data_IF_742976412096
#
_entry.id   IF_742976412096
#
_cell.length_a   1.000
_cell.length_b   1.000
_cell.length_c   1.000
_cell.angle_alpha   90.00
_cell.angle_beta   90.00
_cell.angle_gamma   90.00
#
_symmetry.space_group_name_H-M   'P 1'
#
loop_
_entity.id
_entity.type
_entity.pdbx_description
1 polymer ?
#
# COMPACT_ATOMS: atom_id res chain seq x y z
N UNK A 1 1.56 6.43 5.38
CA UNK A 1 1.78 5.42 5.99
C UNK A 1 3.04 4.97 5.33
N UNK A 2 3.45 5.10 4.18
CA UNK A 2 4.49 4.46 3.52
C UNK A 2 6.03 5.50 4.04
N UNK A 3 5.70 6.21 4.91
CA UNK A 3 7.07 7.24 5.38
C UNK A 3 7.72 5.76 6.65
N UNK A 4 6.67 5.18 7.21
CA UNK A 4 7.10 4.07 7.95
C UNK A 4 7.50 2.82 7.40
N UNK A 5 6.87 2.66 5.92
CA UNK A 5 7.35 1.64 5.63
C UNK A 5 8.96 2.30 5.00
N UNK A 6 9.22 2.85 4.66
CA UNK A 6 10.40 3.73 4.28
C UNK A 6 11.94 3.58 5.86
N UNK A 7 11.16 3.86 6.50
CA UNK A 7 11.42 3.67 7.99
C UNK A 7 12.15 2.00 8.53
N UNK A 8 11.00 1.26 8.06
CA UNK A 8 11.47 -0.07 8.26
C UNK A 8 12.63 -0.80 7.67
N UNK A 9 12.37 -0.01 6.05
CA UNK A 9 13.58 -0.65 5.14
C UNK A 9 14.41 -0.13 5.75
N UNK A 10 14.98 1.29 5.97
CA UNK A 10 15.99 1.75 6.49
C UNK A 10 16.79 0.95 7.38
N UNK A 11 16.07 0.70 8.24
CA UNK A 11 16.45 0.11 10.04
C UNK A 11 16.58 -1.79 9.32
N UNK A 12 16.36 -2.38 8.66
CA UNK A 12 16.57 -3.35 7.94
C UNK A 12 17.92 -3.16 7.00
N UNK A 13 18.03 -2.33 5.94
CA UNK A 13 19.10 -2.16 5.37
C UNK A 13 20.22 -1.71 6.34
N UNK A 14 20.42 -1.04 7.49
CA UNK A 14 21.58 -0.50 8.43
C UNK A 14 21.63 -2.25 9.17
N UNK A 15 20.98 -2.71 9.64
CA UNK A 15 21.32 -4.21 10.21
C UNK A 15 21.87 -5.35 9.99
N UNK A 16 21.50 -5.07 8.21
CA UNK A 16 21.97 -6.37 6.98
C UNK A 16 23.31 -5.49 6.99
N UNK A 17 23.76 -4.17 6.98
CA UNK A 17 25.23 -3.32 6.68
C UNK A 17 25.97 -4.14 7.60
N UNK A 18 25.51 -3.61 8.99
CA UNK A 18 26.75 -4.40 10.24
C UNK A 18 26.61 -5.60 10.18
N UNK A 19 25.84 -6.31 9.73
CA UNK A 19 26.64 -7.90 9.74
C UNK A 19 25.93 -8.64 10.76
N UNK A 20 25.02 -8.68 11.66
CA UNK A 20 24.81 -9.32 12.73
C UNK A 20 23.33 -9.50 12.09
N UNK A 21 23.68 -11.61 11.99
CA UNK A 21 22.50 -12.42 11.19
C UNK A 21 20.76 -12.33 12.24
N UNK A 22 21.28 -12.55 13.27
CA UNK A 22 20.40 -12.34 14.50
C UNK A 22 19.03 -10.87 14.09
N UNK A 23 19.95 -9.62 14.05
CA UNK A 23 19.29 -8.59 13.55
C UNK A 23 18.19 -8.75 12.80
N UNK A 24 18.67 -9.54 11.64
CA UNK A 24 17.84 -9.40 10.23
C UNK A 24 16.66 -10.19 10.50
N UNK A 25 16.73 -11.68 11.31
CA UNK A 25 15.27 -12.43 11.33
C UNK A 25 14.46 -11.82 12.48
N UNK A 26 14.92 -10.89 13.60
CA UNK A 26 14.34 -10.46 14.57
C UNK A 26 13.52 -9.13 13.15
N UNK A 27 13.99 -8.77 13.41
CA UNK A 27 13.63 -7.77 12.01
C UNK A 27 12.49 -8.09 11.35
N UNK A 28 12.19 -9.10 10.77
CA UNK A 28 11.36 -9.63 9.46
C UNK A 28 10.29 -10.82 10.53
N UNK A 29 10.33 -10.86 12.19
CA UNK A 29 9.81 -11.21 12.79
C UNK A 29 8.34 -9.94 13.48
N UNK A 30 9.51 -8.77 13.54
CA UNK A 30 8.44 -7.70 13.97
C UNK A 30 7.26 -7.02 12.63
N UNK A 31 5.94 -8.07 13.33
CA UNK A 31 5.07 -7.69 12.61
C UNK A 31 4.59 -6.34 12.29
N UNK A 32 5.35 -5.69 11.34
CA UNK A 32 5.31 -4.20 10.37
C UNK A 32 3.81 -3.78 10.85
N UNK A 33 3.50 -2.29 11.13
CA UNK A 33 2.92 -1.62 11.25
C UNK A 33 2.26 -1.06 9.63
N UNK A 34 1.42 -2.15 9.50
CA UNK A 34 0.37 -1.39 8.76
C UNK A 34 -1.01 -0.99 9.49
N UNK A 35 -0.60 0.10 9.58
CA UNK A 35 -1.30 1.16 10.79
C UNK A 35 -2.70 1.52 10.11
N UNK A 36 -3.68 1.18 10.44
CA UNK A 36 -5.17 1.35 10.16
C UNK A 36 -5.46 2.85 10.74
N UNK A 37 -4.46 4.28 9.67
CA UNK A 37 -4.21 5.05 10.38
C UNK A 37 -4.52 6.10 9.46
N UNK A 38 -5.04 5.47 8.24
CA UNK A 38 -6.17 6.51 7.84
C UNK A 38 -7.63 6.91 7.94
N UNK A 39 -7.71 8.19 8.45
CA UNK A 39 -9.03 8.46 8.60
C UNK A 39 -9.66 9.05 6.95
N UNK A 40 -10.95 8.57 6.68
CA UNK A 40 -11.52 8.03 5.41
C UNK A 40 -13.11 9.20 5.83
N UNK A 41 -12.55 9.99 6.75
CA UNK A 41 -13.63 11.62 6.37
C UNK A 41 -14.11 11.88 5.35
N UNK A 42 -15.36 11.73 4.98
CA UNK A 42 -16.12 12.24 3.53
C UNK A 42 -15.46 13.04 3.09
N UNK A 43 -15.14 13.84 1.89
CA UNK A 43 -14.92 14.96 1.81
C UNK A 43 -16.42 15.40 0.94
N UNK A 44 -16.38 17.18 0.88
CA UNK A 44 -17.52 17.65 0.58
C UNK A 44 -18.31 17.30 -0.49
N UNK A 45 -19.62 17.39 -1.16
CA UNK A 45 -19.42 16.50 -2.30
C UNK A 45 -19.43 17.74 -3.33
N UNK A 46 -18.79 18.75 -3.68
CA UNK A 46 -18.25 19.65 -4.27
C UNK A 46 -16.62 19.11 -4.86
N UNK A 47 -16.26 18.44 -4.11
CA UNK A 47 -14.75 17.56 -4.37
C UNK A 47 -14.86 15.98 -5.10
N UNK A 48 -16.14 15.37 -4.88
CA UNK A 48 -16.13 14.06 -5.08
C UNK A 48 -15.73 13.82 -6.58
N UNK A 49 -15.53 14.43 -7.52
CA UNK A 49 -14.79 14.11 -8.98
C UNK A 49 -13.03 14.26 -8.50
N UNK A 50 -12.47 14.98 -7.68
CA UNK A 50 -11.36 15.15 -6.94
C UNK A 50 -11.29 13.90 -6.38
N UNK A 51 -11.76 14.20 -5.48
CA UNK A 51 -11.59 12.73 -4.65
C UNK A 51 -11.21 11.39 -5.31
N UNK A 52 -12.18 11.06 -6.70
CA UNK A 52 -12.19 10.07 -7.47
C UNK A 52 -10.88 10.21 -7.93
N UNK A 53 -10.43 11.27 -8.15
CA UNK A 53 -8.92 11.36 -9.30
C UNK A 53 -7.73 10.82 -8.38
N UNK A 54 -7.94 11.09 -6.86
CA UNK A 54 -6.74 11.60 -6.08
C UNK A 54 -6.75 9.66 -5.61
N UNK A 55 -7.78 8.92 -5.43
CA UNK A 55 -7.85 7.41 -5.16
C UNK A 55 -7.62 7.12 -6.28
N UNK A 56 -8.03 6.90 -7.35
CA UNK A 56 -7.70 6.56 -8.74
C UNK A 56 -6.15 6.76 -9.05
N UNK A 57 -5.51 8.17 -8.46
CA UNK A 57 -3.56 7.77 -8.77
C UNK A 57 -3.21 6.70 -7.81
N UNK A 58 -3.85 6.97 -6.63
CA UNK A 58 -2.96 5.79 -5.47
C UNK A 58 -3.04 4.42 -6.02
N UNK A 59 -4.63 3.94 -5.87
CA UNK A 59 -4.53 2.91 -7.24
C UNK A 59 -3.70 2.18 -8.10
N UNK A 60 -3.10 3.33 -8.73
CA UNK A 60 -2.39 2.98 -9.73
C UNK A 60 -1.07 3.08 -9.13
N UNK A 61 -1.08 3.82 -8.17
CA UNK A 61 0.75 3.61 -7.30
C UNK A 61 0.63 2.17 -6.87
N UNK A 62 -0.23 1.91 -6.06
CA UNK A 62 -0.22 1.03 -5.48
C UNK A 62 -0.05 -0.49 -6.59
N UNK A 63 -0.67 -0.50 -7.57
CA UNK A 63 -0.71 -1.78 -9.00
C UNK A 63 0.77 -1.64 -9.56
N UNK A 64 1.40 -0.26 -9.24
CA UNK A 64 2.86 -0.16 -10.04
C UNK A 64 3.88 -0.58 -8.98
N UNK A 65 3.85 -0.33 -7.63
CA UNK A 65 4.40 -0.73 -6.08
C UNK A 65 4.12 -2.32 -6.84
N UNK A 66 3.21 -3.20 -6.52
CA UNK A 66 3.15 -4.97 -6.41
C UNK A 66 3.81 -5.53 -7.39
N UNK A 67 3.53 -4.59 -9.29
CA UNK A 67 3.84 -5.29 -10.16
C UNK A 67 6.00 -5.12 -9.75
N UNK A 68 6.51 -4.18 -9.06
CA UNK A 68 7.76 -3.72 -9.44
C UNK A 68 8.48 -5.04 -7.99
N UNK A 69 7.63 -5.47 -6.74
CA UNK A 69 7.85 -6.35 -6.46
C UNK A 69 8.04 -7.82 -6.89
N UNK A 70 6.72 -7.76 -7.46
CA UNK A 70 6.24 -9.34 -8.00
C UNK A 70 7.75 -9.36 -8.62
N UNK A 71 8.06 -8.44 -9.32
CA UNK A 71 9.14 -8.64 -10.67
C UNK A 71 10.54 -8.55 -9.94
N UNK A 72 10.74 -8.02 -8.59
CA UNK A 72 12.34 -8.15 -8.45
C UNK A 72 12.20 -9.18 -7.25
N UNK A 73 11.10 -9.77 -6.72
CA UNK A 73 10.49 -11.21 -6.08
C UNK A 73 11.33 -11.86 -7.25
N UNK A 74 10.78 -12.11 -8.63
CA UNK A 74 11.39 -13.30 -9.61
C UNK A 74 12.75 -13.65 -9.76
N UNK A 75 13.25 -11.96 -9.64
CA UNK A 75 14.54 -11.29 -10.19
C UNK A 75 16.02 -12.26 -9.02
N UNK A 76 15.36 -12.08 -7.82
CA UNK A 76 16.07 -12.22 -6.36
C UNK A 76 16.78 -13.81 -6.30
N UNK A 77 18.04 -14.10 -6.07
CA UNK A 77 18.20 -15.61 -5.78
C UNK A 77 18.11 -16.21 -3.84
N UNK A 78 18.13 -14.81 -3.00
CA UNK A 78 17.82 -15.00 -1.69
C UNK A 78 16.77 -14.89 -1.61
N UNK A 79 16.53 -15.90 -0.65
CA UNK A 79 15.48 -16.17 0.45
C UNK A 79 14.60 -15.55 0.68
N UNK A 80 15.76 -14.37 1.53
CA UNK A 80 15.34 -13.67 2.67
C UNK A 80 14.41 -12.87 1.55
N UNK A 81 15.18 -12.30 0.84
CA UNK A 81 15.00 -10.76 -0.61
C UNK A 81 13.19 -11.55 -1.14
N UNK A 82 12.94 -12.58 -1.55
CA UNK A 82 11.56 -13.18 -1.77
C UNK A 82 10.89 -12.59 -0.47
N UNK A 83 11.19 -13.22 0.63
CA UNK A 83 10.52 -12.79 1.78
C UNK A 83 10.04 -11.81 2.20
N UNK A 84 11.06 -10.90 2.00
CA UNK A 84 10.63 -9.42 2.40
C UNK A 84 9.75 -8.52 1.30
N UNK A 85 9.58 -8.81 -0.20
CA UNK A 85 9.04 -8.67 -1.14
C UNK A 85 7.95 -9.20 -1.01
N UNK A 86 7.27 -10.51 -0.61
CA UNK A 86 5.99 -11.16 -0.34
C UNK A 86 5.81 -10.02 1.30
N UNK A 87 6.54 -9.54 2.11
CA UNK A 87 5.76 -8.65 3.41
C UNK A 87 5.44 -7.57 2.26
N UNK A 88 6.29 -6.66 1.66
CA UNK A 88 6.11 -5.71 1.04
C UNK A 88 4.84 -5.53 0.12
N UNK A 89 4.70 -6.80 -0.41
CA UNK A 89 3.46 -6.64 -1.71
C UNK A 89 1.95 -6.96 -0.40
N UNK A 90 2.14 -7.26 0.28
CA UNK A 90 0.78 -7.75 0.95
C UNK A 90 0.50 -6.36 1.64
N UNK A 91 1.49 -5.08 2.11
CA UNK A 91 1.29 -4.01 2.74
C UNK A 91 0.71 -3.15 1.62
N UNK A 92 0.84 -2.96 0.34
CA UNK A 92 0.54 -2.86 -0.88
C UNK A 92 -0.89 -2.97 -1.13
N UNK A 93 -0.88 -5.12 -1.15
CA UNK A 93 -2.33 -4.76 -1.31
C UNK A 93 -3.76 -4.82 -0.02
N UNK A 94 -3.11 -4.45 1.35
CA UNK A 94 -4.08 -3.55 2.08
C UNK A 94 -4.60 -2.51 1.51
N UNK A 95 -3.49 -1.32 1.03
CA UNK A 95 -3.60 -0.19 0.66
C UNK A 95 -4.46 -0.45 -0.40
N UNK A 96 -4.76 -1.09 -1.61
CA UNK A 96 -5.04 -1.15 -2.78
C UNK A 96 -6.50 -1.57 -2.74
N UNK A 97 -6.90 -1.83 -1.52
CA UNK A 97 -8.03 -2.43 -1.19
C UNK A 97 -8.35 -0.90 -0.69
N UNK A 98 -8.12 -0.54 0.18
CA UNK A 98 -8.42 0.88 0.71
C UNK A 98 -8.70 1.99 0.05
N UNK A 99 -7.63 1.90 -0.79
CA UNK A 99 -8.15 3.11 -1.77
C UNK A 99 -9.23 2.84 -2.92
N UNK A 100 -9.40 1.22 -3.43
CA UNK A 100 -10.27 0.96 -3.84
C UNK A 100 -11.62 0.86 -3.45
N UNK A 101 -12.00 0.89 -1.94
CA UNK A 101 -13.12 0.99 -1.60
C UNK A 101 -13.71 2.18 -1.32
N UNK A 102 -12.78 3.47 -0.62
CA UNK A 102 -12.62 4.89 -1.01
C UNK A 102 -13.20 5.32 -2.05
N UNK A 103 -12.97 4.48 -3.43
CA UNK A 103 -13.08 5.24 -4.95
C UNK A 103 -14.09 4.66 -5.18
N UNK A 104 -14.80 3.73 -4.71
CA UNK A 104 -16.07 2.78 -5.05
C UNK A 104 -17.02 3.73 -4.31
N UNK A 105 -16.98 4.35 -3.36
CA UNK A 105 -17.67 5.15 -2.48
C UNK A 105 -17.82 6.40 -3.02
N UNK A 106 -17.06 7.05 -3.66
CA UNK A 106 -16.97 8.49 -4.14
C UNK A 106 -17.80 8.04 -5.79
N UNK A 107 -17.74 7.34 -6.14
CA UNK A 107 -18.00 6.77 -7.29
C UNK A 107 -20.01 6.51 -7.71
N UNK A 108 -19.99 5.85 -6.38
CA UNK A 108 -21.58 5.77 -5.94
C UNK A 108 -22.44 7.02 -5.36
N UNK A 109 -21.99 7.63 -5.08
CA UNK A 109 -21.84 9.04 -4.73
C UNK A 109 -21.91 9.91 -5.77
N UNK A 110 -21.26 9.93 -6.97
CA UNK A 110 -21.32 10.56 -7.85
C UNK A 110 -22.13 10.17 -8.99
N UNK A 111 -22.50 8.64 -9.27
CA UNK A 111 -23.90 8.10 -10.03
C UNK A 111 -25.06 8.57 -9.37
N UNK A 112 -24.77 8.61 -8.55
CA UNK A 112 -26.38 9.06 -7.64
C UNK A 112 -27.04 10.70 -7.81
N UNK A 113 -25.66 11.35 -7.67
CA UNK A 113 -25.83 13.21 -7.68
C UNK A 113 -26.06 13.04 -9.57
N UNK A 114 -25.77 12.62 -10.19
CA UNK A 114 -25.72 12.90 -12.14
C UNK A 114 -27.08 12.02 -12.14
N UNK A 115 -27.71 11.25 -11.43
CA UNK A 115 -29.40 10.76 -11.86
C UNK A 115 -28.67 9.57 -12.83
N UNK A 116 -27.82 8.83 -12.53
CA UNK A 116 -27.41 7.33 -13.71
C UNK A 116 -26.89 6.19 -12.41
N UNK A 117 -27.58 6.28 -11.79
CA UNK A 117 -27.74 5.14 -10.77
C UNK A 117 -28.35 3.86 -11.24
N UNK A 118 -27.63 2.41 -11.93
CA UNK A 118 -28.60 1.73 -12.27
C UNK A 118 -29.33 1.02 -11.06
N UNK A 119 -30.85 0.99 -11.56
CA UNK A 119 -31.78 0.19 -10.55
C UNK A 119 -31.78 -0.94 -10.37
#
# INVERSE_FOLDING_TARGET
>A
EELKHVEYLQKLFDSIKTGVEDDIRLAFEASPPSPDIYNWAKVDKEFTSLAMSVFGIGIQMEKASIEFYENAKKNTQFEEGKKLFDLLIKWEHVHLQQFTDQYNIYKEDWWADQGFAPF
#
